data_IF_740443367801
#
_entry.id   IF_740443367801
#
_cell.length_a   1.000
_cell.length_b   1.000
_cell.length_c   1.000
_cell.angle_alpha   90.00
_cell.angle_beta   90.00
_cell.angle_gamma   90.00
#
_symmetry.space_group_name_H-M   'P 1'
#
loop_
_entity.id
_entity.type
_entity.pdbx_description
1 polymer ?
#
# COMPACT_ATOMS: atom_id res chain seq x y z
N UNK A 1 7.88 -3.05 21.91
CA UNK A 1 6.93 -4.53 21.73
C UNK A 1 6.40 -4.38 20.75
N UNK A 2 6.02 -5.42 20.14
CA UNK A 2 5.00 -5.85 18.90
C UNK A 2 3.75 -6.03 19.67
N UNK A 3 2.84 -5.21 19.30
CA UNK A 3 0.80 -5.74 19.76
C UNK A 3 0.56 -7.34 19.30
N UNK A 4 -0.36 -8.16 20.07
CA UNK A 4 -0.71 -9.18 19.40
C UNK A 4 -1.41 -8.81 18.13
N UNK A 5 -2.37 -7.98 17.95
CA UNK A 5 -2.96 -7.83 16.28
C UNK A 5 -1.95 -7.25 15.72
N UNK A 6 -1.90 -7.23 14.61
CA UNK A 6 -1.51 -6.33 13.77
C UNK A 6 -2.24 -6.42 12.07
N UNK A 7 -2.50 -5.45 11.08
CA UNK A 7 -2.84 -5.28 10.50
C UNK A 7 -1.91 -5.50 8.90
N UNK A 8 -2.01 -6.04 8.11
CA UNK A 8 -1.60 -5.16 6.76
C UNK A 8 -2.02 -5.53 5.50
N UNK A 9 -1.95 -4.43 4.06
CA UNK A 9 -2.48 -4.35 3.10
C UNK A 9 -1.68 -4.81 2.20
N UNK A 10 -2.35 -5.26 1.03
CA UNK A 10 -1.11 -5.62 -0.46
C UNK A 10 -2.37 -5.10 -1.06
N UNK A 11 -1.73 -3.39 -2.14
CA UNK A 11 -2.16 -2.94 -3.15
C UNK A 11 -1.70 -2.85 -4.64
N UNK A 12 -1.87 -3.70 -5.73
CA UNK A 12 -1.20 -3.57 -6.73
C UNK A 12 -2.07 -2.69 -7.48
N UNK A 13 -0.64 -1.73 -8.54
CA UNK A 13 -1.20 -0.94 -10.14
C UNK A 13 -0.11 -1.39 -10.98
N UNK A 14 -0.58 -1.32 -12.06
CA UNK A 14 0.13 -1.07 -13.28
C UNK A 14 0.26 0.37 -13.89
N UNK A 15 1.21 0.45 -14.75
CA UNK A 15 1.77 1.82 -15.09
C UNK A 15 0.42 2.78 -16.29
N UNK A 16 -0.47 1.34 -16.26
CA UNK A 16 -1.83 2.30 -17.24
C UNK A 16 -2.73 2.87 -15.74
N UNK A 17 -2.57 2.54 -14.62
CA UNK A 17 -3.50 2.31 -13.52
C UNK A 17 -2.87 3.89 -12.75
N UNK A 18 -1.79 4.32 -13.45
CA UNK A 18 -1.49 5.13 -12.76
C UNK A 18 -0.05 5.21 -11.35
N UNK A 19 0.53 4.00 -11.51
CA UNK A 19 1.47 3.44 -10.82
C UNK A 19 2.74 4.13 -10.66
N UNK A 20 3.51 4.70 -11.90
CA UNK A 20 4.42 5.76 -11.86
C UNK A 20 3.73 6.84 -10.32
N UNK A 21 2.67 7.69 -10.91
CA UNK A 21 2.16 8.76 -9.55
C UNK A 21 1.90 8.42 -8.31
N UNK A 22 1.47 6.83 -8.14
CA UNK A 22 1.24 6.32 -6.94
C UNK A 22 2.68 6.20 -6.04
N UNK A 23 3.91 5.91 -7.05
CA UNK A 23 5.20 5.55 -6.53
C UNK A 23 6.12 6.88 -5.99
N UNK A 24 5.71 8.35 -6.66
CA UNK A 24 6.05 9.48 -6.88
C UNK A 24 5.33 10.05 -5.65
N UNK A 25 4.25 10.13 -5.34
CA UNK A 25 3.51 10.59 -3.92
C UNK A 25 4.21 9.54 -2.80
N UNK A 26 4.13 7.78 -3.00
CA UNK A 26 4.69 7.34 -1.75
C UNK A 26 6.16 7.81 -1.41
N UNK A 27 6.83 7.76 -2.43
CA UNK A 27 8.14 8.61 -1.96
C UNK A 27 8.72 9.78 -1.34
N UNK A 28 7.37 11.00 -1.66
CA UNK A 28 7.37 12.00 -0.82
C UNK A 28 7.13 11.85 0.60
N UNK A 29 5.90 10.61 0.87
CA UNK A 29 5.15 10.91 2.09
C UNK A 29 5.40 9.98 2.81
N UNK A 30 6.03 8.72 2.60
CA UNK A 30 6.18 7.71 3.47
C UNK A 30 7.58 7.67 4.52
N UNK A 31 8.20 9.16 4.04
CA UNK A 31 9.24 9.27 5.42
C UNK A 31 8.51 9.91 6.83
N UNK A 32 7.01 10.41 6.47
CA UNK A 32 5.84 11.22 7.40
C UNK A 32 5.34 10.45 8.09
N UNK A 33 4.92 9.42 7.19
CA UNK A 33 3.61 8.17 8.38
C UNK A 33 3.95 8.01 9.81
N UNK A 34 2.74 7.50 10.12
CA UNK A 34 2.57 7.25 11.21
C UNK A 34 3.69 6.20 11.52
N UNK A 35 4.64 6.17 12.64
CA UNK A 35 5.62 5.82 12.85
C UNK A 35 5.40 3.48 13.36
N UNK A 36 3.99 3.25 13.31
CA UNK A 36 3.30 1.91 13.71
C UNK A 36 3.10 1.40 11.75
N UNK A 37 3.11 2.28 10.84
CA UNK A 37 2.42 1.74 9.59
C UNK A 37 4.23 1.89 8.68
N UNK A 38 4.53 0.28 8.43
CA UNK A 38 5.30 0.69 6.96
C UNK A 38 4.71 0.13 6.22
N UNK A 39 5.42 0.88 4.53
CA UNK A 39 5.01 0.59 3.86
C UNK A 39 6.02 0.52 2.61
N UNK A 40 6.31 -0.49 2.07
CA UNK A 40 7.36 -0.86 0.84
C UNK A 40 6.61 -0.89 -0.60
N UNK A 41 6.95 -0.88 -0.97
CA UNK A 41 6.79 -0.96 -2.79
C UNK A 41 7.52 -1.93 -3.81
N UNK A 42 7.19 -3.02 -4.20
CA UNK A 42 7.88 -4.11 -4.75
C UNK A 42 7.59 -3.71 -6.45
N UNK A 43 7.65 -3.61 -7.31
CA UNK A 43 8.24 -2.88 -8.93
C UNK A 43 8.45 -4.36 -9.27
N UNK A 44 7.65 -5.47 -10.22
CA UNK A 44 7.76 -6.48 -10.80
C UNK A 44 7.62 -6.32 -12.74
N UNK A 45 8.25 -6.68 -13.62
CA UNK A 45 7.42 -6.78 -14.61
C UNK A 45 6.12 -7.68 -14.44
N UNK A 46 5.32 -7.18 -15.65
CA UNK A 46 4.36 -7.90 -15.85
C UNK A 46 4.10 -7.65 -17.07
N UNK A 47 2.62 -8.56 -17.19
CA UNK A 47 2.20 -8.34 -18.78
C UNK A 47 0.55 -7.68 -18.93
N UNK A 48 0.11 -6.65 -19.79
CA UNK A 48 -1.24 -6.33 -19.97
C UNK A 48 -1.99 -7.37 -20.39
N UNK A 49 -3.24 -7.19 -20.74
CA UNK A 49 -4.43 -7.97 -21.44
C UNK A 49 -3.91 -8.26 -22.40
N UNK A 50 -3.26 -7.49 -23.29
CA UNK A 50 -2.86 -7.06 -24.61
C UNK A 50 -1.95 -7.97 -24.79
N UNK A 51 -0.97 -8.73 -24.29
CA UNK A 51 0.33 -9.29 -23.87
C UNK A 51 1.46 -8.24 -24.26
N UNK A 52 1.08 -6.75 -23.76
CA UNK A 52 2.32 -5.70 -24.06
C UNK A 52 3.11 -5.80 -22.63
N UNK A 53 4.38 -5.91 -22.61
CA UNK A 53 4.64 -5.74 -21.50
C UNK A 53 4.81 -4.36 -20.52
N UNK A 54 4.45 -4.65 -19.45
CA UNK A 54 4.51 -3.37 -18.14
C UNK A 54 5.27 -3.75 -16.64
N UNK A 55 5.04 -2.62 -16.21
CA UNK A 55 5.17 -2.90 -14.81
C UNK A 55 3.98 -2.65 -14.07
N UNK A 56 4.08 -3.72 -12.71
CA UNK A 56 2.96 -4.29 -11.68
C UNK A 56 3.86 -3.38 -10.78
N UNK A 57 3.36 -2.11 -10.06
CA UNK A 57 3.84 -1.85 -8.11
C UNK A 57 3.00 -2.37 -7.56
N UNK A 58 3.30 -3.71 -6.61
CA UNK A 58 2.27 -3.48 -5.04
C UNK A 58 2.78 -2.79 -3.94
N UNK A 59 1.99 -1.97 -3.66
CA UNK A 59 2.26 -1.79 -2.06
C UNK A 59 2.03 -2.50 -1.10
N UNK A 60 3.06 -2.93 -0.53
CA UNK A 60 2.98 -3.92 0.72
C UNK A 60 3.35 -3.24 2.00
N UNK A 61 2.30 -3.71 3.31
CA UNK A 61 2.63 -3.22 4.90
C UNK A 61 2.20 -3.85 5.62
N UNK A 62 2.79 -3.37 6.91
CA UNK A 62 2.17 -3.85 8.36
C UNK A 62 2.67 -2.35 8.81
N UNK A 63 0.99 -2.58 9.71
CA UNK A 63 0.87 -1.60 10.58
C UNK A 63 0.55 -2.23 11.94
N UNK A 64 1.51 -2.06 13.36
CA UNK A 64 1.34 -2.09 14.66
C UNK A 64 0.21 -1.62 14.95
N UNK A 65 -1.38 -1.98 14.64
CA UNK A 65 -2.67 -1.87 15.11
C UNK A 65 -3.40 -2.40 14.21
N UNK A 66 -4.69 -2.15 14.85
CA UNK A 66 -6.33 -2.66 14.47
C UNK A 66 -6.53 -2.20 12.41
N UNK A 67 -7.47 -2.66 12.43
CA UNK A 67 -7.90 -2.29 11.10
C UNK A 67 -8.47 -0.84 11.31
N UNK A 68 -9.05 -0.41 12.43
CA UNK A 68 -10.01 0.09 12.17
C UNK A 68 -9.02 2.01 12.59
N UNK A 69 -8.03 1.44 13.28
CA UNK A 69 -6.92 2.65 13.57
C UNK A 69 -6.38 3.10 12.11
N UNK A 70 -6.03 2.07 10.97
CA UNK A 70 -5.74 1.79 9.80
C UNK A 70 -6.38 2.75 8.50
N UNK A 71 -7.49 2.71 9.08
CA UNK A 71 -8.22 3.15 8.17
C UNK A 71 -7.84 4.95 7.93
N UNK A 72 -8.76 5.57 8.45
CA UNK A 72 -8.26 7.42 8.94
C UNK A 72 -6.98 7.73 8.89
N UNK A 73 -6.22 7.42 8.87
CA UNK A 73 -4.64 7.11 8.50
C UNK A 73 -4.40 7.26 7.56
N UNK A 74 -4.47 6.55 7.14
CA UNK A 74 -4.55 6.46 5.29
C UNK A 74 -5.31 7.46 4.48
N UNK A 75 -6.38 7.58 4.81
CA UNK A 75 -7.13 8.49 4.30
C UNK A 75 -6.65 9.84 4.69
N UNK A 76 -5.73 10.47 5.45
CA UNK A 76 -4.99 11.63 5.85
C UNK A 76 -3.92 11.72 4.98
N UNK A 77 -3.08 10.59 5.14
CA UNK A 77 -1.91 10.93 5.16
C UNK A 77 -1.44 10.02 2.89
N UNK A 78 -2.29 9.07 2.86
CA UNK A 78 -2.11 8.69 1.94
C UNK A 78 -3.59 7.95 1.09
N UNK A 79 -4.50 9.04 0.88
CA UNK A 79 -5.83 8.56 0.29
C UNK A 79 -6.03 8.21 -1.24
N UNK A 80 -4.34 8.32 -2.11
CA UNK A 80 -4.62 8.41 -3.23
C UNK A 80 -4.33 6.60 -3.94
N UNK A 81 -3.70 6.11 -2.42
CA UNK A 81 -3.57 4.56 -2.80
C UNK A 81 -4.62 3.61 -2.71
N UNK A 82 -6.15 4.53 -2.47
CA UNK A 82 -7.19 4.03 -2.87
C UNK A 82 -7.25 2.61 -1.62
N UNK A 83 -7.01 2.95 -0.66
CA UNK A 83 -7.19 0.75 -0.02
C UNK A 83 -8.89 0.86 0.43
N UNK A 84 -8.87 -0.31 -0.23
CA UNK A 84 -10.54 -0.67 0.25
C UNK A 84 -10.16 -1.52 1.32
N UNK A 85 -11.61 -1.86 1.97
CA UNK A 85 -11.16 -2.75 3.65
C UNK A 85 -10.97 -3.89 2.97
N UNK A 86 -11.77 -4.38 1.70
CA UNK A 86 -11.59 -5.75 1.61
C UNK A 86 -9.84 -6.26 1.19
N UNK A 87 -9.02 -5.01 1.20
CA UNK A 87 -7.59 -5.12 0.62
C UNK A 87 -7.01 -5.28 2.07
N UNK A 88 -7.20 -5.56 3.62
CA UNK A 88 -6.66 -5.55 4.64
C UNK A 88 -6.75 -7.12 5.65
N UNK A 89 -5.79 -7.46 5.82
CA UNK A 89 -5.69 -8.59 6.40
C UNK A 89 -5.27 -8.22 8.27
N UNK A 90 -6.04 -8.50 8.76
CA UNK A 90 -5.77 -8.57 10.30
C UNK A 90 -4.85 -9.92 11.15
N UNK A 91 -3.78 -9.93 11.66
CA UNK A 91 -3.09 -11.17 11.83
C UNK A 91 -2.88 -11.02 13.18
N UNK A 92 -2.97 -12.10 14.21
CA UNK A 92 -3.02 -12.79 15.68
C UNK A 92 -1.15 -13.54 15.27
#
# INVERSE_FOLDING_TARGET
MVPPNVTVFSASRTLNQGATKLVTKWQNVAHELDRRLFIRVMLVPDEDEKGSKTVKATFNSLFLGSKAELLPLMEVSFHELGLREEDRVEMS
#
